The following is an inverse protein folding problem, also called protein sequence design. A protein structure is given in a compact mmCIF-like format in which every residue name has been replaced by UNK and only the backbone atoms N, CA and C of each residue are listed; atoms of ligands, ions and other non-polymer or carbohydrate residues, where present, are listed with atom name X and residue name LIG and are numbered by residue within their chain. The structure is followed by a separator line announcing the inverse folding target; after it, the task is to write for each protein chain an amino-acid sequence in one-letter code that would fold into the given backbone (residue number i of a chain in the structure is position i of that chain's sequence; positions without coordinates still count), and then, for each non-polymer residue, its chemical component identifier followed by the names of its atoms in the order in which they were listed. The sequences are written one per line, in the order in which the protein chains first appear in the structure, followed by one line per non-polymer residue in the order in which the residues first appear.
data_IF_474075385521
#
_entry.id   IF_474075385521
#
_cell.length_a   1.000
_cell.length_b   1.000
_cell.length_c   1.000
_cell.angle_alpha   90.00
_cell.angle_beta   90.00
_cell.angle_gamma   90.00
#
_symmetry.space_group_name_H-M   'P 1'
#
loop_
_entity.id
_entity.type
_entity.pdbx_description
1 polymer ?
#
# COMPACT_ATOMS: atom_id res chain seq x y z
N UNK A 1 -23.55 -28.55 -14.75
CA UNK A 1 -24.32 -27.59 -14.66
C UNK A 1 -23.42 -26.22 -14.33
N UNK A 2 -23.57 -25.23 -14.56
CA UNK A 2 -22.71 -23.99 -13.97
C UNK A 2 -23.34 -23.80 -12.39
N UNK A 3 -22.52 -23.70 -11.74
CA UNK A 3 -22.59 -23.62 -10.28
C UNK A 3 -22.59 -22.37 -9.80
N UNK A 4 -23.68 -21.49 -9.97
CA UNK A 4 -23.41 -19.93 -9.49
C UNK A 4 -24.05 -19.68 -8.27
N UNK A 5 -23.92 -20.31 -7.06
CA UNK A 5 -24.04 -19.88 -5.69
C UNK A 5 -22.80 -19.27 -5.07
N UNK A 6 -22.80 -18.04 -4.31
CA UNK A 6 -21.57 -17.52 -3.79
C UNK A 6 -20.93 -16.40 -5.30
N UNK A 7 -21.47 -16.43 -6.22
CA UNK A 7 -21.12 -15.44 -7.34
C UNK A 7 -21.84 -13.86 -7.11
N UNK A 8 -20.53 -13.14 -6.53
CA UNK A 8 -20.79 -11.95 -6.48
C UNK A 8 -21.47 -10.85 -8.05
N UNK A 9 -21.85 -10.30 -8.06
CA UNK A 9 -21.96 -9.49 -9.68
C UNK A 9 -21.16 -8.14 -9.57
N UNK A 10 -20.68 -7.89 -8.18
CA UNK A 10 -19.75 -6.61 -8.29
C UNK A 10 -18.50 -7.12 -7.47
N UNK A 11 -17.27 -6.40 -7.63
CA UNK A 11 -16.29 -6.86 -7.00
C UNK A 11 -15.91 -6.03 -5.86
N UNK A 12 -16.98 -4.95 -5.26
CA UNK A 12 -16.74 -4.20 -4.50
C UNK A 12 -17.00 -4.44 -3.09
N UNK A 13 -15.90 -4.58 -2.07
CA UNK A 13 -15.53 -5.48 -0.60
C UNK A 13 -15.36 -4.37 0.70
N UNK A 14 -15.58 -4.71 1.34
CA UNK A 14 -15.23 -3.87 2.57
C UNK A 14 -14.18 -3.46 2.76
N UNK A 15 -12.93 -3.99 2.11
CA UNK A 15 -11.30 -4.16 1.91
C UNK A 15 -11.55 -2.90 0.79
N UNK A 16 -12.09 -3.04 0.00
CA UNK A 16 -11.95 -2.33 -1.32
C UNK A 16 -11.27 -0.52 -1.29
N UNK A 17 -11.49 -0.19 0.31
CA UNK A 17 -11.44 1.28 0.49
C UNK A 17 -9.81 1.37 0.49
N UNK A 18 -9.87 0.23 1.58
CA UNK A 18 -7.78 0.23 2.34
C UNK A 18 -7.38 -0.27 0.91
N UNK A 19 -7.21 -0.29 -0.13
CA UNK A 19 -6.81 -0.19 -1.60
C UNK A 19 -6.37 0.29 -2.82
N UNK A 20 -7.29 1.44 -2.22
CA UNK A 20 -7.66 2.45 -3.60
C UNK A 20 -6.27 3.62 -3.73
N UNK A 21 -5.21 3.69 -4.46
CA UNK A 21 -4.60 4.52 -5.28
C UNK A 21 -5.01 5.67 -5.18
N UNK A 22 -4.35 6.60 -4.48
CA UNK A 22 -5.33 8.08 -4.86
C UNK A 22 -4.06 8.93 -5.09
N UNK A 23 -4.53 9.81 -5.34
CA UNK A 23 -3.90 11.47 -6.08
C UNK A 23 -2.73 10.75 -7.08
N UNK A 24 -2.44 12.06 -7.82
CA UNK A 24 -1.45 11.79 -8.98
C UNK A 24 -0.21 11.34 -8.69
N UNK A 25 0.27 11.20 -7.33
CA UNK A 25 1.87 10.77 -6.94
C UNK A 25 3.23 11.83 -7.13
N UNK A 26 3.75 11.68 -6.78
CA UNK A 26 4.78 12.72 -6.57
C UNK A 26 6.08 12.33 -7.41
N UNK A 27 7.26 12.69 -8.24
CA UNK A 27 8.30 12.18 -8.93
C UNK A 27 9.07 12.93 -8.59
N UNK A 28 10.34 11.79 -8.09
CA UNK A 28 11.59 12.01 -7.36
C UNK A 28 12.65 11.51 -8.11
N UNK A 29 13.39 11.90 -8.52
CA UNK A 29 14.88 11.53 -8.96
C UNK A 29 15.78 11.24 -7.69
N UNK A 30 16.87 10.08 -7.81
CA UNK A 30 17.59 9.49 -7.46
C UNK A 30 16.86 9.10 -5.57
N UNK A 31 15.98 8.40 -6.12
CA UNK A 31 14.86 7.83 -4.44
C UNK A 31 15.45 7.05 -3.91
N UNK A 32 15.69 7.40 -2.42
CA UNK A 32 16.78 6.82 -1.67
C UNK A 32 18.01 6.82 -1.17
N UNK A 33 18.30 7.67 -2.34
CA UNK A 33 19.78 8.32 -2.83
C UNK A 33 19.95 9.48 -1.85
N UNK A 34 21.68 9.83 -1.67
CA UNK A 34 21.82 11.14 -0.93
C UNK A 34 21.30 12.12 -1.80
N UNK A 35 21.93 12.23 -3.10
CA UNK A 35 21.00 13.07 -4.08
C UNK A 35 19.76 13.42 -4.39
N UNK A 36 19.04 12.27 -3.33
CA UNK A 36 17.21 12.95 -3.71
C UNK A 36 16.74 13.78 -3.82
N UNK A 37 15.52 13.90 -5.54
CA UNK A 37 15.26 15.39 -5.02
C UNK A 37 14.13 14.97 -6.02
N UNK A 38 13.04 16.56 -5.47
CA UNK A 38 11.72 16.47 -5.94
C UNK A 38 12.10 17.01 -7.72
N UNK A 39 10.87 16.62 -8.58
CA UNK A 39 11.64 16.70 -10.02
C UNK A 39 10.65 18.01 -10.15
N UNK A 40 9.00 17.59 -9.99
CA UNK A 40 8.84 18.45 -10.43
C UNK A 40 7.36 18.54 -9.93
N UNK A 41 6.61 19.61 -9.94
CA UNK A 41 4.74 19.56 -10.28
C UNK A 41 4.22 18.93 -10.80
N UNK A 42 3.63 17.83 -11.10
CA UNK A 42 3.37 17.36 -12.23
C UNK A 42 1.00 17.77 -12.57
N UNK A 43 0.91 17.52 -13.64
CA UNK A 43 -0.89 17.96 -14.03
C UNK A 43 -1.00 16.58 -15.07
N UNK A 44 -2.36 16.42 -14.82
CA UNK A 44 -3.05 15.23 -15.73
C UNK A 44 -2.54 14.18 -15.28
N UNK A 45 -1.87 13.72 -13.85
CA UNK A 45 -1.42 12.50 -13.65
C UNK A 45 0.20 11.84 -14.38
N UNK A 46 0.52 11.03 -13.87
CA UNK A 46 1.73 10.17 -14.60
C UNK A 46 1.16 8.55 -14.55
N UNK A 47 1.71 8.01 -15.68
CA UNK A 47 1.82 6.57 -16.20
C UNK A 47 2.66 5.97 -16.14
N UNK A 48 3.00 4.58 -15.56
CA UNK A 48 3.50 3.72 -15.64
C UNK A 48 3.48 2.69 -16.51
N UNK A 49 4.17 2.35 -17.02
CA UNK A 49 4.15 1.05 -18.20
C UNK A 49 4.75 -0.13 -18.15
N UNK A 50 4.82 -1.33 -18.36
CA UNK A 50 5.91 -2.87 -18.34
C UNK A 50 5.00 -3.43 -19.03
N UNK A 51 5.87 -3.40 -20.70
CA UNK A 51 5.49 -3.80 -21.89
C UNK A 51 5.90 -5.53 -22.23
N UNK A 52 5.49 -6.45 -21.65
CA UNK A 52 6.35 -7.49 -22.10
C UNK A 52 5.89 -8.62 -23.27
N UNK A 53 7.10 -8.43 -23.99
CA UNK A 53 6.98 -9.26 -25.17
C UNK A 53 6.69 -10.70 -25.12
N UNK A 54 5.75 -11.27 -25.44
CA UNK A 54 5.95 -12.82 -25.59
C UNK A 54 6.90 -13.35 -27.03
N UNK A 55 7.23 -14.50 -27.01
CA UNK A 55 7.25 -15.23 -28.68
C UNK A 55 7.18 -16.67 -28.38
N UNK A 56 6.24 -17.45 -28.84
CA UNK A 56 5.85 -18.44 -28.92
C UNK A 56 6.69 -19.50 -29.57
N UNK A 57 7.17 -20.90 -29.17
CA UNK A 57 7.75 -21.71 -29.70
C UNK A 57 6.34 -22.31 -30.74
N UNK A 58 6.69 -22.45 -32.28
CA UNK A 58 5.78 -23.03 -32.95
C UNK A 58 6.20 -24.77 -32.64
N UNK A 59 5.03 -26.01 -33.61
CA UNK A 59 5.63 -27.04 -32.80
C UNK A 59 4.47 -27.81 -34.00
N UNK A 60 5.05 -28.62 -35.02
CA UNK A 60 4.46 -28.79 -35.81
C UNK A 60 3.35 -29.86 -35.84
N UNK A 61 2.00 -29.88 -36.22
CA UNK A 61 1.16 -30.31 -36.20
C UNK A 61 -0.14 -29.67 -34.73
N UNK A 62 0.77 -28.49 -34.23
CA UNK A 62 -0.67 -28.27 -33.36
C UNK A 62 -1.31 -27.18 -33.72
N UNK A 63 -2.67 -26.97 -34.66
CA UNK A 63 -3.33 -26.33 -34.77
C UNK A 63 -3.39 -25.14 -34.05
N UNK A 64 -3.92 -25.29 -33.12
CA UNK A 64 -3.71 -23.77 -32.13
C UNK A 64 -2.65 -22.51 -32.00
N UNK A 65 -2.95 -21.42 -32.44
CA UNK A 65 -2.10 -20.62 -32.44
C UNK A 65 -1.24 -20.25 -31.32
N UNK A 66 -1.93 -20.37 -30.13
CA UNK A 66 -1.23 -20.50 -28.42
C UNK A 66 -1.49 -21.88 -28.51
N UNK A 67 -0.28 -22.26 -27.58
CA UNK A 67 0.23 -23.52 -27.23
C UNK A 67 0.38 -23.42 -25.77
N UNK A 68 -0.30 -23.86 -24.83
CA UNK A 68 -0.13 -23.64 -23.22
C UNK A 68 1.50 -24.03 -22.83
N UNK A 69 2.22 -23.46 -22.53
CA UNK A 69 3.19 -23.71 -21.39
C UNK A 69 4.80 -23.57 -22.76
N UNK A 70 4.70 -23.12 -24.07
CA UNK A 70 5.49 -23.05 -24.83
C UNK A 70 5.60 -21.25 -25.05
N UNK A 71 5.25 -20.51 -24.17
CA UNK A 71 5.56 -18.97 -24.50
C UNK A 71 6.61 -18.30 -23.52
N UNK A 72 7.43 -17.67 -25.01
CA UNK A 72 9.07 -17.25 -23.98
C UNK A 72 9.16 -15.75 -23.89
N UNK A 73 9.46 -15.13 -22.54
CA UNK A 73 9.69 -14.15 -22.75
C UNK A 73 10.97 -13.64 -23.71
N UNK A 74 10.18 -12.35 -24.61
CA UNK A 74 11.47 -11.91 -25.82
C UNK A 74 12.02 -10.78 -25.66
N UNK A 75 11.48 -9.70 -25.10
CA UNK A 75 12.06 -8.84 -24.56
C UNK A 75 10.91 -7.77 -23.26
N UNK A 76 11.56 -7.06 -22.65
CA UNK A 76 10.48 -6.17 -21.01
C UNK A 76 10.79 -4.83 -21.49
N UNK A 77 9.98 -4.21 -21.30
CA UNK A 77 10.57 -2.52 -21.86
C UNK A 77 9.14 -1.65 -20.78
N UNK A 78 9.95 -1.18 -19.37
CA UNK A 78 9.47 -0.41 -18.76
C UNK A 78 9.86 1.15 -19.47
N UNK A 79 8.71 1.80 -19.13
CA UNK A 79 8.80 3.08 -19.06
C UNK A 79 7.66 4.09 -17.86
N UNK A 80 8.24 5.24 -17.83
CA UNK A 80 7.63 5.99 -16.69
C UNK A 80 7.30 7.37 -17.45
N UNK A 81 5.76 7.73 -17.61
CA UNK A 81 5.67 9.04 -18.07
C UNK A 81 4.92 10.26 -17.34
N UNK A 82 6.02 11.41 -17.78
CA UNK A 82 5.81 12.00 -16.22
C UNK A 82 5.45 13.29 -16.94
N UNK A 83 4.09 14.53 -16.56
CA UNK A 83 3.62 15.46 -17.17
C UNK A 83 4.04 16.48 -16.10
N UNK A 84 4.55 17.26 -15.91
CA UNK A 84 5.53 18.61 -15.62
C UNK A 84 4.31 19.54 -15.82
N UNK A 85 3.99 20.21 -15.05
CA UNK A 85 3.27 21.72 -14.78
C UNK A 85 4.73 22.81 -15.40
N UNK A 86 5.67 22.70 -14.36
CA UNK A 86 6.72 23.42 -14.56
C UNK A 86 7.58 23.35 -15.48
N UNK A 87 8.48 24.14 -16.11
CA UNK A 87 9.26 24.00 -17.12
C UNK A 87 10.46 24.57 -16.41
N UNK A 88 11.39 23.88 -15.99
CA UNK A 88 12.87 24.20 -15.59
C UNK A 88 14.14 23.68 -16.36
N UNK A 89 15.12 23.85 -16.08
CA UNK A 89 16.05 23.40 -17.34
C UNK A 89 16.83 22.31 -16.93
N UNK A 90 16.79 21.62 -15.34
CA UNK A 90 16.82 20.23 -15.60
C UNK A 90 15.80 19.56 -15.80
N UNK A 91 14.42 19.74 -16.36
CA UNK A 91 13.76 18.87 -17.09
C UNK A 91 13.47 18.88 -18.12
N UNK A 92 13.97 20.34 -18.97
CA UNK A 92 14.27 20.08 -20.47
C UNK A 92 15.77 19.36 -20.54
N UNK A 93 16.72 19.09 -19.89
CA UNK A 93 17.92 18.64 -20.09
C UNK A 93 17.88 17.34 -19.79
N UNK A 94 17.19 16.75 -18.59
CA UNK A 94 16.51 15.48 -18.81
C UNK A 94 15.61 14.54 -20.28
N UNK A 95 14.68 15.96 -20.29
CA UNK A 95 14.33 15.33 -21.57
C UNK A 95 15.02 15.17 -22.72
N UNK A 96 15.52 16.29 -23.46
CA UNK A 96 16.60 16.24 -24.29
C UNK A 96 18.27 15.45 -24.21
N UNK A 97 18.25 14.37 -23.12
CA UNK A 97 20.24 14.57 -22.52
C UNK A 97 20.81 15.57 -23.21
N UNK A 98 20.69 16.34 -22.55
CA UNK A 98 21.57 18.14 -22.97
C UNK A 98 22.13 18.31 -21.68
N UNK A 99 23.33 19.29 -22.20
CA UNK A 99 24.46 19.68 -21.05
C UNK A 99 23.24 21.25 -20.84
N UNK A 100 23.93 21.49 -19.38
CA UNK A 100 23.28 22.87 -19.22
C UNK A 100 24.92 23.58 -18.73
N UNK A 101 24.94 24.67 -19.94
CA UNK A 101 26.14 25.65 -19.74
C UNK A 101 25.83 27.05 -18.64
N UNK A 102 25.83 27.40 -17.57
CA UNK A 102 25.62 28.70 -16.78
C UNK A 102 26.05 29.63 -16.76
N UNK A 103 27.16 29.61 -18.04
CA UNK A 103 28.82 30.55 -17.96
C UNK A 103 28.75 30.77 -19.12
N UNK A 104 27.85 30.24 -20.29
CA UNK A 104 28.31 30.51 -21.83
C UNK A 104 27.40 32.42 -21.90
N UNK A 105 26.10 32.80 -21.41
CA UNK A 105 25.70 33.73 -21.49
C UNK A 105 25.64 34.31 -19.86
N UNK A 106 25.60 35.55 -19.87
CA UNK A 106 25.13 36.15 -18.57
C UNK A 106 23.93 35.89 -18.05
N UNK A 107 22.74 36.01 -19.05
CA UNK A 107 21.66 36.07 -19.07
C UNK A 107 20.55 34.67 -19.27
N UNK A 108 21.25 33.61 -19.91
CA UNK A 108 20.58 32.44 -20.08
C UNK A 108 21.84 31.00 -19.52
N UNK A 109 20.62 30.02 -19.07
CA UNK A 109 21.71 28.90 -18.88
C UNK A 109 21.66 27.98 -20.09
N UNK A 110 22.41 27.89 -20.90
CA UNK A 110 22.58 27.69 -22.23
C UNK A 110 22.39 26.08 -21.99
N UNK A 111 20.87 25.06 -22.67
CA UNK A 111 20.74 23.65 -22.85
C UNK A 111 21.08 23.58 -24.36
N UNK A 112 22.51 22.38 -24.43
CA UNK A 112 22.66 21.87 -25.93
C UNK A 112 22.56 20.47 -25.83
N UNK A 113 21.95 19.88 -26.82
CA UNK A 113 22.21 18.16 -27.31
C UNK A 113 23.30 17.97 -27.39
N UNK A 114 23.31 16.56 -26.89
CA UNK A 114 24.88 15.68 -26.72
C UNK A 114 24.30 14.51 -27.90
N UNK A 115 25.50 14.63 -28.55
CA UNK A 115 25.71 13.69 -29.62
C UNK A 115 25.98 12.04 -28.45
N UNK A 116 26.87 11.92 -28.10
CA UNK A 116 27.75 10.92 -26.74
C UNK A 116 26.31 10.99 -25.63
N UNK A 117 25.89 9.61 -25.39
CA UNK A 117 25.52 9.63 -24.00
C UNK A 117 26.43 8.91 -23.05
N UNK A 118 26.69 9.30 -22.02
CA UNK A 118 27.30 9.05 -20.60
C UNK A 118 26.62 7.80 -19.81
N UNK A 119 27.66 7.50 -18.91
CA UNK A 119 26.83 7.02 -17.71
C UNK A 119 26.13 8.57 -16.35
N UNK A 120 26.49 9.21 -16.60
CA UNK A 120 25.94 10.29 -15.99
C UNK A 120 24.95 11.07 -16.53
N UNK A 121 24.60 11.02 -17.65
CA UNK A 121 23.08 11.41 -18.33
C UNK A 121 21.98 10.29 -17.51
N UNK A 122 22.54 8.93 -17.20
CA UNK A 122 21.23 8.31 -16.42
C UNK A 122 20.87 8.51 -15.17
N UNK A 123 19.39 9.13 -15.19
CA UNK A 123 19.17 8.71 -13.62
C UNK A 123 19.29 7.61 -12.96
N UNK A 124 19.87 7.89 -12.12
CA UNK A 124 20.22 6.35 -11.53
C UNK A 124 18.48 5.90 -11.33
N UNK A 125 17.80 6.39 -10.32
CA UNK A 125 16.38 5.68 -10.46
C UNK A 125 15.51 7.19 -10.18
N UNK A 126 14.34 6.76 -11.32
CA UNK A 126 12.91 7.87 -10.40
C UNK A 126 11.87 6.93 -10.02
N UNK A 127 11.48 7.65 -9.05
CA UNK A 127 10.08 6.90 -8.25
C UNK A 127 9.06 7.64 -8.38
N UNK A 128 7.99 7.39 -8.98
CA UNK A 128 6.38 7.24 -8.20
C UNK A 128 6.06 7.28 -6.92
N UNK A 129 6.09 8.22 -6.47
CA UNK A 129 5.24 8.08 -5.03
C UNK A 129 4.01 8.30 -4.67
N UNK A 130 2.76 7.72 -4.84
CA UNK A 130 1.70 7.83 -4.78
C UNK A 130 1.02 7.30 -3.10
N UNK A 131 -0.17 7.70 -2.65
CA UNK A 131 -1.05 7.72 -1.28
C UNK A 131 -1.94 6.39 -1.70
N UNK A 132 -1.70 5.32 -0.99
CA UNK A 132 -2.77 4.71 -0.78
C UNK A 132 -3.62 4.79 0.44
N UNK A 133 -5.48 4.25 -0.04
CA UNK A 133 -6.27 5.11 0.98
C UNK A 133 -6.16 4.07 2.18
N UNK A 134 -5.77 3.10 2.03
CA UNK A 134 -5.61 2.57 3.68
C UNK A 134 -4.11 2.02 3.96
N UNK A 135 -3.36 2.95 4.09
CA UNK A 135 -1.69 2.76 4.71
C UNK A 135 -1.82 4.17 5.10
N UNK A 136 -0.64 4.50 5.81
CA UNK A 136 0.08 5.78 6.35
C UNK A 136 1.13 5.66 5.82
N UNK A 137 1.94 4.67 4.75
CA UNK A 137 2.68 4.54 3.88
C UNK A 137 2.36 4.66 2.51
N UNK A 138 2.86 5.56 1.94
CA UNK A 138 3.15 5.66 0.47
C UNK A 138 3.50 4.27 -0.49
N UNK A 139 2.79 3.79 -1.86
CA UNK A 139 3.15 2.90 -2.72
C UNK A 139 4.28 3.67 -3.24
N UNK A 140 5.39 2.96 -3.92
CA UNK A 140 6.60 3.40 -4.69
C UNK A 140 6.83 2.45 -5.67
N UNK A 141 6.80 3.36 -6.97
CA UNK A 141 6.96 2.18 -8.33
C UNK A 141 8.21 3.16 -8.65
N UNK A 142 9.16 2.75 -8.79
CA UNK A 142 10.48 2.68 -8.78
C UNK A 142 11.31 2.19 -10.14
N UNK A 143 11.62 3.19 -11.15
CA UNK A 143 12.01 2.62 -12.67
C UNK A 143 13.98 3.12 -12.31
N UNK A 144 14.78 2.14 -12.62
CA UNK A 144 16.36 2.26 -13.08
C UNK A 144 16.94 2.50 -14.16
N UNK A 145 18.15 3.13 -14.03
CA UNK A 145 18.70 3.55 -14.96
C UNK A 145 17.61 4.31 -15.97
N UNK A 146 16.93 5.10 -15.57
CA UNK A 146 16.31 5.93 -16.63
C UNK A 146 16.65 7.43 -17.46
N UNK A 147 16.11 7.13 -19.12
CA UNK A 147 16.61 7.89 -19.86
C UNK A 147 15.93 8.28 -20.44
N UNK A 148 15.60 9.36 -21.06
CA UNK A 148 14.55 10.03 -21.79
C UNK A 148 14.67 9.62 -23.31
N UNK A 149 13.92 8.70 -23.89
CA UNK A 149 14.55 8.20 -25.33
C UNK A 149 13.52 8.71 -26.79
N UNK A 150 12.49 9.42 -26.33
CA UNK A 150 11.18 10.18 -27.01
C UNK A 150 11.66 11.63 -27.25
N UNK A 151 12.50 12.14 -26.54
CA UNK A 151 12.49 13.57 -26.58
C UNK A 151 11.73 14.34 -26.33
N UNK A 152 11.96 15.58 -26.33
CA UNK A 152 10.81 17.07 -25.75
C UNK A 152 9.89 17.25 -27.08
N UNK A 153 8.42 17.32 -26.59
CA UNK A 153 7.67 17.61 -27.13
C UNK A 153 6.56 19.34 -26.70
N UNK A 154 6.92 20.60 -27.63
CA UNK A 154 6.30 21.37 -26.54
C UNK A 154 4.83 22.33 -27.55
N UNK A 155 3.50 21.55 -26.86
CA UNK A 155 2.61 22.32 -26.88
C UNK A 155 2.31 23.50 -26.85
N UNK A 156 2.63 24.84 -27.18
CA UNK A 156 1.85 26.30 -26.36
C UNK A 156 0.69 26.33 -26.89
N UNK A 157 -0.39 26.70 -25.96
CA UNK A 157 -1.75 27.23 -26.32
C UNK A 157 -2.07 28.31 -25.25
N UNK A 158 -2.78 29.14 -25.57
CA UNK A 158 -3.49 30.48 -24.99
C UNK A 158 -4.48 29.67 -23.90
N UNK A 159 -5.27 30.53 -23.08
CA UNK A 159 -5.90 30.11 -22.22
C UNK A 159 -6.10 28.35 -21.86
N UNK A 160 -4.40 27.81 -22.19
CA UNK A 160 -4.54 26.69 -21.39
C UNK A 160 -3.25 26.74 -20.46
N UNK A 161 -3.08 25.62 -19.00
CA UNK A 161 -1.50 25.55 -18.73
C UNK A 161 -0.92 24.84 -19.78
N UNK A 162 0.14 25.29 -20.33
CA UNK A 162 0.92 24.81 -20.58
C UNK A 162 2.21 23.51 -20.36
N UNK A 163 2.27 22.05 -20.38
CA UNK A 163 2.63 20.94 -19.59
C UNK A 163 4.06 20.59 -20.52
N UNK A 164 4.78 19.82 -19.91
CA UNK A 164 5.80 18.98 -20.19
C UNK A 164 6.15 17.88 -19.71
N UNK A 165 4.93 17.02 -20.92
CA UNK A 165 5.67 15.59 -20.56
C UNK A 165 6.69 15.20 -21.23
N UNK A 166 7.54 14.13 -20.10
CA UNK A 166 8.52 13.49 -20.73
C UNK A 166 8.82 11.93 -20.49
N UNK A 167 8.95 10.90 -21.24
CA UNK A 167 8.99 9.56 -20.96
C UNK A 167 10.43 9.13 -20.82
N UNK A 168 10.31 8.89 -19.80
CA UNK A 168 11.56 8.06 -19.13
C UNK A 168 11.66 6.53 -19.41
N UNK A 169 12.71 5.90 -19.66
CA UNK A 169 12.81 4.44 -20.03
C UNK A 169 13.73 4.14 -18.94
N UNK A 170 13.99 2.84 -18.66
CA UNK A 170 14.70 2.59 -17.53
C UNK A 170 15.36 1.33 -18.57
N UNK A 171 16.64 1.60 -17.85
CA UNK A 171 18.37 0.34 -18.75
C UNK A 171 18.35 -0.94 -18.26
N UNK A 172 18.65 -1.79 -18.03
CA UNK A 172 19.54 -2.61 -17.49
C UNK A 172 21.01 -2.34 -16.83
N UNK A 173 21.27 -3.07 -15.36
CA UNK A 173 22.47 -2.60 -15.06
C UNK A 173 23.30 -3.61 -15.49
N UNK A 174 24.45 -3.26 -16.35
CA UNK A 174 25.57 -3.89 -17.34
C UNK A 174 25.89 -5.03 -15.76
N UNK A 175 25.88 -4.73 -14.55
CA UNK A 175 26.35 -5.40 -13.58
C UNK A 175 25.55 -6.63 -13.20
N UNK A 176 23.88 -6.27 -13.43
CA UNK A 176 22.91 -7.26 -13.25
C UNK A 176 21.88 -7.29 -14.36
N UNK A 177 22.33 -7.90 -15.43
CA UNK A 177 21.91 -7.49 -16.89
C UNK A 177 20.69 -8.33 -17.22
N UNK A 178 20.33 -9.21 -16.04
CA UNK A 178 18.94 -10.63 -16.27
C UNK A 178 18.23 -9.93 -15.30
N UNK A 179 18.25 -8.99 -14.19
CA UNK A 179 17.18 -7.88 -13.30
C UNK A 179 16.40 -7.10 -14.41
N UNK A 180 15.22 -7.03 -14.03
CA UNK A 180 14.58 -6.24 -14.78
C UNK A 180 14.64 -5.08 -13.70
N UNK A 181 14.73 -3.70 -14.72
CA UNK A 181 15.00 -2.52 -14.11
C UNK A 181 13.68 -1.27 -13.69
N UNK A 182 12.80 -2.35 -12.58
CA UNK A 182 11.75 -1.68 -11.83
C UNK A 182 11.44 -2.24 -10.70
N UNK A 183 10.64 -1.73 -10.09
CA UNK A 183 10.28 -2.14 -8.28
C UNK A 183 9.01 -1.30 -8.17
N UNK A 184 8.06 -2.50 -7.86
CA UNK A 184 6.86 -1.41 -6.98
C UNK A 184 7.19 -2.07 -5.20
N UNK A 185 7.67 -1.21 -4.71
CA UNK A 185 7.11 -1.46 -3.23
C UNK A 185 5.30 -0.84 -2.29
N UNK A 186 5.17 -2.11 -2.83
CA UNK A 186 3.73 -1.80 -2.00
C UNK A 186 3.37 -1.86 -0.76
N UNK A 187 2.80 -0.82 0.45
CA UNK A 187 2.85 -0.99 1.33
C UNK A 187 2.22 -2.26 2.10
N UNK A 188 3.06 -2.56 3.17
CA UNK A 188 2.08 -3.75 3.98
C UNK A 188 1.02 -3.05 4.29
N UNK A 189 -0.60 -3.45 4.40
CA UNK A 189 -1.71 -3.33 5.28
C UNK A 189 -1.42 -3.67 6.42
N UNK A 190 -0.89 -3.88 7.53
CA UNK A 190 -1.30 -3.90 8.55
C UNK A 190 -2.47 -3.70 8.91
N UNK A 191 -3.37 -4.07 9.28
CA UNK A 191 -4.80 -4.10 10.17
C UNK A 191 -4.17 -3.87 11.64
N UNK A 192 -4.67 -2.52 12.22
CA UNK A 192 -4.28 -2.10 13.41
C UNK A 192 -4.28 -3.55 14.29
N UNK A 193 -3.62 -3.78 15.55
CA UNK A 193 -3.30 -3.79 16.28
C UNK A 193 -5.11 -4.19 17.03
N UNK A 194 -5.83 -5.65 17.34
CA UNK A 194 -7.31 -5.63 17.74
C UNK A 194 -6.97 -5.61 19.81
N UNK A 195 -6.92 -5.06 20.23
CA UNK A 195 -6.51 -5.03 21.70
C UNK A 195 -6.98 -4.22 22.25
N UNK A 196 -6.99 -4.91 23.70
CA UNK A 196 -7.81 -4.30 25.27
C UNK A 196 -7.50 -2.93 25.53
N UNK A 197 -8.21 -2.33 25.25
CA UNK A 197 -7.97 -0.43 25.84
C UNK A 197 -7.86 -0.16 27.05
N UNK A 198 -8.94 -0.85 27.88
CA UNK A 198 -9.38 -0.85 29.11
C UNK A 198 -10.23 -1.56 29.85
N UNK A 199 -10.85 -2.14 30.95
CA UNK A 199 -11.53 -3.06 31.33
C UNK A 199 -12.48 -2.21 32.75
N UNK A 200 -13.72 -2.21 32.79
CA UNK A 200 -14.48 -1.71 34.42
C UNK A 200 -15.71 -2.30 34.20
N UNK A 201 -15.84 -2.52 35.26
CA UNK A 201 -17.33 -3.23 36.15
C UNK A 201 -18.40 -2.14 35.64
N UNK A 202 -19.49 -2.10 35.09
CA UNK A 202 -20.73 -1.13 34.93
C UNK A 202 -21.78 -2.20 35.04
N UNK A 203 -22.90 -2.23 35.97
CA UNK A 203 -24.33 -2.76 36.28
C UNK A 203 -24.13 -3.82 36.22
N UNK A 204 -23.31 -4.40 36.62
CA UNK A 204 -22.92 -5.77 37.23
C UNK A 204 -22.53 -6.54 36.17
N UNK A 205 -22.13 -5.78 35.02
CA UNK A 205 -21.51 -6.51 33.57
C UNK A 205 -19.79 -6.15 33.89
N UNK A 206 -19.01 -6.87 33.19
CA UNK A 206 -17.89 -6.56 33.28
C UNK A 206 -17.59 -6.23 31.25
N UNK A 207 -17.20 -4.79 31.30
CA UNK A 207 -17.00 -3.90 30.43
C UNK A 207 -15.81 -3.90 29.64
N UNK A 208 -15.17 -4.19 28.42
CA UNK A 208 -14.03 -4.81 28.22
C UNK A 208 -14.14 -3.49 27.08
N UNK A 209 -13.09 -2.16 26.60
CA UNK A 209 -13.07 -1.42 25.43
C UNK A 209 -12.16 -1.59 24.94
N UNK A 210 -12.31 -1.61 23.04
CA UNK A 210 -11.33 -2.47 22.82
C UNK A 210 -10.73 -1.27 21.62
N UNK A 211 -9.62 -1.33 21.04
CA UNK A 211 -9.12 -0.50 19.96
C UNK A 211 -10.01 -0.13 18.77
N UNK A 212 -10.60 -0.83 18.23
CA UNK A 212 -11.66 -1.04 17.30
C UNK A 212 -12.87 -1.69 17.25
N UNK A 213 -13.63 -1.57 16.37
CA UNK A 213 -15.07 -1.77 16.43
C UNK A 213 -15.00 -3.44 16.62
N UNK A 214 -15.58 -4.17 17.43
CA UNK A 214 -15.87 -5.72 17.55
C UNK A 214 -17.11 -6.12 16.68
N UNK A 215 -16.77 -7.47 16.37
CA UNK A 215 -17.31 -8.32 15.73
C UNK A 215 -18.82 -9.02 16.46
N UNK A 216 -19.88 -8.48 15.54
CA UNK A 216 -21.61 -8.80 15.93
C UNK A 216 -20.92 -10.33 16.72
N UNK A 217 -20.08 -11.47 16.00
CA UNK A 217 -20.18 -12.67 16.88
C UNK A 217 -19.23 -12.92 17.56
N UNK A 218 -19.54 -12.86 19.02
CA UNK A 218 -18.53 -13.11 20.17
C UNK A 218 -18.58 -14.42 20.96
N UNK A 219 -17.51 -15.07 21.41
CA UNK A 219 -16.55 -16.22 22.05
C UNK A 219 -16.81 -16.13 23.11
N UNK A 220 -16.95 -16.89 23.78
CA UNK A 220 -16.58 -16.67 25.90
C UNK A 220 -15.05 -17.53 26.10
N UNK A 221 -15.05 -18.57 24.66
CA UNK A 221 -13.62 -19.13 25.08
C UNK A 221 -12.29 -18.12 25.25
N UNK A 222 -11.65 -18.55 25.55
CA UNK A 222 -10.20 -17.96 26.12
C UNK A 222 -10.44 -17.22 27.01
N UNK A 223 -11.26 -16.53 27.54
CA UNK A 223 -11.63 -15.44 28.69
C UNK A 223 -11.62 -16.18 30.17
N UNK A 224 -11.22 -15.70 30.78
CA UNK A 224 -11.03 -15.86 32.20
C UNK A 224 -11.33 -15.31 33.03
N UNK A 225 -11.96 -15.00 34.17
CA UNK A 225 -12.75 -14.11 35.16
C UNK A 225 -12.59 -14.80 36.06
N UNK A 226 -11.90 -14.17 37.92
CA UNK A 226 -12.20 -14.46 39.15
C UNK A 226 -12.82 -12.94 39.33
N UNK A 227 -13.87 -13.12 40.51
CA UNK A 227 -14.61 -12.08 41.41
C UNK A 227 -13.97 -12.62 43.28
N UNK A 228 -13.06 -11.66 43.52
CA UNK A 228 -12.68 -11.73 45.32
C UNK A 228 -11.79 -13.07 45.09
N UNK A 229 -11.12 -13.65 43.99
CA UNK A 229 -10.14 -14.44 43.66
C UNK A 229 -10.39 -15.82 43.94
N UNK A 230 -12.30 -15.98 43.51
CA UNK A 230 -12.55 -17.02 43.05
C UNK A 230 -12.52 -17.19 41.72
N UNK A 231 -12.85 -18.10 40.74
CA UNK A 231 -13.57 -18.24 39.94
C UNK A 231 -15.13 -18.27 39.22
N UNK A 232 -14.95 -17.42 38.35
CA UNK A 232 -16.48 -17.28 38.07
C UNK A 232 -16.70 -17.25 36.86
N UNK A 233 -18.18 -18.35 36.61
CA UNK A 233 -18.71 -18.52 34.70
C UNK A 233 -19.14 -17.38 34.24
N UNK A 234 -18.66 -17.34 32.85
CA UNK A 234 -19.40 -16.61 32.27
C UNK A 234 -20.87 -16.70 31.56
N UNK A 235 -21.71 -16.03 31.64
CA UNK A 235 -22.78 -16.30 31.22
C UNK A 235 -23.25 -16.29 30.01
N UNK A 236 -23.06 -15.47 29.91
CA UNK A 236 -22.96 -14.51 28.38
C UNK A 236 -21.80 -13.30 28.06
N UNK A 237 -21.66 -13.33 26.80
CA UNK A 237 -20.85 -12.51 25.84
C UNK A 237 -21.62 -11.82 25.01
N UNK A 238 -21.21 -10.50 24.85
CA UNK A 238 -22.06 -9.68 23.61
C UNK A 238 -21.45 -8.50 23.09
N UNK A 239 -21.57 -7.78 22.09
CA UNK A 239 -21.37 -6.55 22.17
C UNK A 239 -22.02 -5.49 22.35
N UNK A 240 -21.08 -4.49 23.08
CA UNK A 240 -22.14 -3.34 24.09
C UNK A 240 -22.57 -2.25 23.06
N UNK A 241 -23.32 -1.46 23.52
CA UNK A 241 -24.42 -0.41 22.74
C UNK A 241 -23.00 0.21 22.67
N UNK A 242 -21.67 0.18 22.70
CA UNK A 242 -20.83 1.20 22.28
C UNK A 242 -19.90 0.19 21.34
N UNK A 243 -19.60 0.38 19.71
CA UNK A 243 -19.26 -0.79 19.10
C UNK A 243 -18.21 -1.47 19.05
N UNK A 244 -16.76 -0.34 20.15
CA UNK A 244 -15.95 -1.09 20.82
C UNK A 244 -15.83 -1.62 21.95
N UNK A 245 -17.14 -1.75 22.51
CA UNK A 245 -17.39 -2.27 23.57
C UNK A 245 -17.54 -4.32 23.76
N UNK A 246 -16.96 -4.54 24.64
CA UNK A 246 -17.48 -5.89 25.03
C UNK A 246 -18.26 -6.06 26.06
N UNK A 247 -18.95 -6.64 26.53
CA UNK A 247 -20.24 -6.60 27.70
C UNK A 247 -19.87 -8.17 27.95
N UNK A 248 -19.86 -8.38 28.84
CA UNK A 248 -19.47 -10.08 29.52
C UNK A 248 -20.92 -9.96 31.09
N UNK A 249 -21.45 -10.71 31.10
CA UNK A 249 -21.90 -11.36 32.37
C UNK A 249 -21.47 -12.51 33.00
N UNK A 250 -21.60 -12.15 34.02
CA UNK A 250 -20.95 -13.65 34.92
C UNK A 250 -22.14 -14.25 35.57
N UNK A 251 -21.61 -15.48 36.54
CA UNK A 251 -22.88 -16.11 37.32
C UNK A 251 -23.50 -15.49 38.34
N UNK A 252 -21.98 -14.50 39.18
CA UNK A 252 -22.53 -14.03 39.90
C UNK A 252 -22.17 -12.34 39.97
N UNK A 253 -22.69 -11.17 40.03
CA UNK A 253 -22.70 -9.94 39.55
C UNK A 253 -21.74 -9.38 40.56
N UNK A 254 -20.16 -9.00 40.18
CA UNK A 254 -19.41 -8.03 41.29
C UNK A 254 -20.63 -7.03 41.75
N UNK A 255 -20.32 -7.11 43.34
CA UNK A 255 -20.16 -6.05 44.35
C UNK A 255 -19.56 -4.82 44.34
N UNK A 256 -19.82 -4.04 44.82
CA UNK A 256 -19.02 -2.81 44.97
C UNK A 256 -17.85 -3.12 45.80
N UNK A 257 -16.92 -3.06 45.47
CA UNK A 257 -15.43 -2.83 46.35
C UNK A 257 -14.48 -3.82 46.25
N UNK A 258 -15.35 -5.03 45.23
CA UNK A 258 -14.73 -6.32 44.74
C UNK A 258 -13.95 -6.18 43.58
N UNK A 259 -12.72 -6.73 43.88
CA UNK A 259 -11.86 -7.03 42.48
C UNK A 259 -12.17 -7.54 42.09
N UNK A 260 -12.45 -7.31 40.58
CA UNK A 260 -12.75 -8.50 39.47
C UNK A 260 -11.05 -8.66 38.66
N UNK A 261 -10.70 -10.02 38.46
CA UNK A 261 -9.61 -10.06 37.29
C UNK A 261 -10.03 -10.96 36.31
N UNK A 262 -9.28 -10.23 35.06
CA UNK A 262 -9.62 -10.45 33.28
C UNK A 262 -8.80 -11.05 32.77
N UNK A 263 -8.71 -12.06 32.34
CA UNK A 263 -7.24 -12.32 31.04
C UNK A 263 -8.47 -12.87 29.99
N UNK A 264 -7.33 -12.93 28.79
CA UNK A 264 -8.04 -13.48 27.35
C UNK A 264 -6.52 -14.42 27.02
N UNK A 265 -6.71 -15.68 27.14
CA UNK A 265 -5.55 -16.97 26.04
C UNK A 265 -6.47 -17.53 24.95
N UNK A 266 -5.69 -16.65 23.59
CA UNK A 266 -6.15 -16.72 22.60
C UNK A 266 -6.12 -18.37 21.94
N UNK A 267 -8.13 -18.23 21.76
CA UNK A 267 -8.17 -20.02 21.67
C UNK A 267 -7.20 -20.49 20.56
N UNK A 268 -6.80 -21.80 20.23
CA UNK A 268 -6.28 -22.65 19.13
C UNK A 268 -7.23 -22.79 18.03
N UNK A 269 -8.80 -22.75 18.30
CA UNK A 269 -9.44 -22.98 17.75
C UNK A 269 -9.88 -21.61 16.70
N UNK A 270 -9.43 -21.28 15.50
CA UNK A 270 -10.24 -19.84 15.09
C UNK A 270 -11.49 -19.94 14.58
N UNK A 271 -12.42 -20.51 14.56
CA UNK A 271 -13.73 -20.40 14.77
C UNK A 271 -14.22 -19.63 16.32
N UNK A 272 -13.32 -20.06 17.29
CA UNK A 272 -13.86 -18.97 18.48
C UNK A 272 -13.19 -17.88 19.22
N UNK A 273 -11.95 -17.39 17.98
CA UNK A 273 -11.12 -16.13 18.50
C UNK A 273 -12.12 -15.27 18.62
N UNK A 274 -11.85 -14.46 18.91
CA UNK A 274 -12.31 -12.35 19.49
C UNK A 274 -11.47 -12.09 18.46
N UNK A 275 -12.58 -11.32 17.46
CA UNK A 275 -12.16 -10.51 16.48
C UNK A 275 -12.69 -9.05 16.28
N UNK A 276 -12.11 -8.15 15.45
CA UNK A 276 -12.87 -7.47 15.28
C UNK A 276 -13.29 -7.20 14.06
N UNK A 277 -14.32 -6.32 13.64
CA UNK A 277 -15.42 -6.34 12.51
C UNK A 277 -14.46 -6.51 11.57
N UNK A 278 -13.39 -5.99 11.15
CA UNK A 278 -12.60 -6.23 10.23
C UNK A 278 -11.72 -7.64 9.91
N UNK A 279 -11.58 -8.63 11.22
CA UNK A 279 -11.27 -9.82 11.09
C UNK A 279 -10.29 -9.83 11.78
N UNK A 280 -9.71 -8.78 12.50
CA UNK A 280 -8.19 -9.13 13.22
C UNK A 280 -8.39 -9.76 14.23
N UNK A 281 -7.78 -10.97 14.47
CA UNK A 281 -7.74 -11.24 15.78
C UNK A 281 -7.21 -10.98 17.06
N UNK A 282 -8.00 -10.83 18.12
CA UNK A 282 -7.40 -10.44 19.47
C UNK A 282 -6.48 -11.42 19.78
N UNK A 283 -5.24 -11.11 20.17
CA UNK A 283 -4.16 -11.64 20.86
C UNK A 283 -4.13 -12.10 22.50
N UNK A 284 -3.70 -12.29 22.65
CA UNK A 284 -3.16 -12.57 24.29
C UNK A 284 -3.47 -11.33 25.31
N UNK A 285 -4.58 -11.55 26.03
CA UNK A 285 -4.73 -10.72 27.06
C UNK A 285 -3.94 -10.87 28.72
N UNK A 286 -2.91 -10.01 29.24
CA UNK A 286 -2.53 -10.25 30.16
C UNK A 286 -3.63 -9.88 31.38
N UNK A 287 -3.63 -10.29 32.70
CA UNK A 287 -4.53 -10.22 33.92
C UNK A 287 -4.63 -9.20 34.33
N UNK A 288 -5.99 -8.36 34.08
CA UNK A 288 -5.96 -6.84 33.91
C UNK A 288 -7.36 -7.08 35.12
N UNK A 289 -6.92 -5.87 36.13
CA UNK A 289 -7.53 -6.13 37.64
C UNK A 289 -8.08 -5.03 37.60
N UNK A 290 -10.05 -4.97 37.98
CA UNK A 290 -10.86 -4.37 38.07
C UNK A 290 -11.64 -3.88 39.77
N UNK A 291 -11.33 -2.55 40.24
CA UNK A 291 -12.17 -2.37 41.23
C UNK A 291 -13.95 -2.36 40.62
N UNK A 292 -14.75 -2.85 41.35
CA UNK A 292 -16.25 -2.18 41.36
C UNK A 292 -16.35 -0.99 42.31
N UNK A 293 -16.33 0.03 41.35
CA UNK A 293 -16.64 1.34 42.23
C UNK A 293 -17.88 1.52 43.05
#
# INVERSE_FOLDING_TARGET
MINTNNINTNGFTNKTMEHLLIDSGAIYKNFGLPDQALVGATSGGNEFDVKTKMRQIKVDGVKAANAKGLELVDSVTTTLKCTFIEMTEEILASALTANIDRTADDNYDVISGKIQIDDSDYIKNLALVGTLSGSSKPIIILIENALCLDGLQLKTQDSKDNTVAVTFTAHADPANPDALPYKIYYPKITSDAFTLSSAAVSSGNIVLTMSDIVNETLYKDGFTVTVADKADAITAIKKGNDAKTIEITLTTAPTSGQSVTISYAKPADTSKQVKSENGVVLEDVAVTNVINN
#
